data_IF_952120444915
#
_entry.id   IF_952120444915
#
_cell.length_a   1.000
_cell.length_b   1.000
_cell.length_c   1.000
_cell.angle_alpha   90.00
_cell.angle_beta   90.00
_cell.angle_gamma   90.00
#
_symmetry.space_group_name_H-M   'P 1'
#
loop_
_entity.id
_entity.type
_entity.pdbx_description
1 polymer ?
#
# COMPACT_ATOMS: atom_id res chain seq x y z
N UNK A 1 -10.26 11.33 8.18
CA UNK A 1 -11.82 11.06 8.14
C UNK A 1 -11.74 11.49 9.37
N UNK A 2 -12.06 10.67 10.08
CA UNK A 2 -12.14 10.46 11.61
C UNK A 2 -10.99 11.76 12.59
N UNK A 3 -10.70 11.93 12.40
CA UNK A 3 -8.93 12.70 12.84
C UNK A 3 -9.60 14.09 12.38
N UNK A 4 -9.79 14.09 10.74
CA UNK A 4 -10.20 15.33 10.32
C UNK A 4 -11.58 15.90 10.64
N UNK A 5 -12.83 15.02 10.73
CA UNK A 5 -13.68 15.07 11.02
C UNK A 5 -14.38 15.30 12.33
N UNK A 6 -13.98 14.95 13.57
CA UNK A 6 -14.16 14.72 14.64
C UNK A 6 -15.79 13.91 14.51
N UNK A 7 -16.04 13.06 14.00
CA UNK A 7 -17.24 11.95 13.79
C UNK A 7 -16.96 10.51 13.61
N UNK A 8 -17.39 9.52 14.41
CA UNK A 8 -16.98 8.28 14.06
C UNK A 8 -17.35 7.89 12.47
N UNK A 9 -17.10 6.99 11.73
CA UNK A 9 -17.74 6.25 10.53
C UNK A 9 -18.16 5.23 11.24
N UNK A 10 -19.26 5.18 10.97
CA UNK A 10 -20.18 4.17 11.07
C UNK A 10 -20.79 2.90 10.11
N UNK A 11 -20.28 3.02 9.12
CA UNK A 11 -20.61 1.92 7.70
C UNK A 11 -19.99 3.26 6.70
N UNK A 12 -19.31 2.07 5.81
CA UNK A 12 -18.94 3.06 4.32
C UNK A 12 -19.99 2.57 2.81
N UNK A 13 -20.34 3.54 2.18
CA UNK A 13 -21.09 3.01 0.70
C UNK A 13 -20.18 3.32 -0.36
N UNK A 14 -19.91 2.33 -1.07
CA UNK A 14 -18.81 1.93 -2.16
C UNK A 14 -19.57 2.01 -3.19
N UNK A 15 -19.13 2.72 -4.72
CA UNK A 15 -19.45 2.57 -5.93
C UNK A 15 -18.32 2.51 -6.61
N UNK A 16 -18.00 2.07 -8.21
CA UNK A 16 -17.62 2.19 -9.05
C UNK A 16 -16.68 0.73 -9.25
N UNK A 17 -16.38 0.64 -10.45
CA UNK A 17 -16.27 -1.29 -11.23
C UNK A 17 -15.75 -2.19 -10.10
N UNK A 18 -14.46 -1.71 -9.54
CA UNK A 18 -13.71 -2.63 -8.32
C UNK A 18 -14.75 -3.07 -7.49
N UNK A 19 -16.01 -2.65 -7.17
CA UNK A 19 -16.78 -2.53 -5.98
C UNK A 19 -17.71 -3.89 -6.30
N UNK A 20 -17.91 -4.84 -7.68
CA UNK A 20 -18.20 -5.97 -8.63
C UNK A 20 -17.66 -7.00 -7.03
N UNK A 21 -16.19 -6.89 -7.10
CA UNK A 21 -15.34 -8.55 -6.27
C UNK A 21 -16.09 -8.21 -5.13
N UNK A 22 -16.41 -9.20 -4.50
CA UNK A 22 -17.25 -9.50 -3.08
C UNK A 22 -16.06 -9.52 -1.97
N UNK A 23 -14.92 -10.09 -2.70
CA UNK A 23 -13.65 -10.26 -1.84
C UNK A 23 -13.04 -8.99 -1.19
N UNK A 24 -12.94 -8.24 -2.28
CA UNK A 24 -12.66 -6.79 -2.13
C UNK A 24 -13.21 -6.18 -0.96
N UNK A 25 -14.84 -6.27 -0.94
CA UNK A 25 -15.86 -5.94 0.20
C UNK A 25 -15.54 -6.27 1.10
N UNK A 26 -15.35 -7.65 1.19
CA UNK A 26 -15.25 -8.05 2.24
C UNK A 26 -13.53 -7.78 3.36
N UNK A 27 -12.53 -7.50 2.59
CA UNK A 27 -11.12 -7.03 2.81
C UNK A 27 -11.50 -5.42 3.21
N UNK A 28 -12.34 -4.71 2.58
CA UNK A 28 -12.44 -3.49 3.48
C UNK A 28 -13.14 -3.21 4.55
N UNK A 29 -14.54 -4.11 4.84
CA UNK A 29 -15.01 -4.51 6.11
C UNK A 29 -14.17 -5.25 7.12
N UNK A 30 -13.23 -6.35 6.98
CA UNK A 30 -12.77 -6.67 8.13
C UNK A 30 -11.57 -5.98 8.59
N UNK A 31 -11.15 -4.96 7.64
CA UNK A 31 -9.81 -3.73 7.88
C UNK A 31 -10.73 -2.61 8.80
N UNK A 32 -11.49 -2.19 8.04
CA UNK A 32 -11.99 -0.89 8.61
C UNK A 32 -13.08 -1.36 10.50
N UNK A 33 -13.55 -2.96 10.04
CA UNK A 33 -14.21 -3.04 11.32
C UNK A 33 -15.35 -2.24 10.86
N UNK A 34 -15.96 -1.91 10.23
CA UNK A 34 -17.28 -1.41 10.55
C UNK A 34 -17.85 -2.07 8.48
N UNK A 35 -19.20 -1.93 8.73
CA UNK A 35 -20.21 -2.22 7.13
C UNK A 35 -19.88 -1.66 6.03
N UNK A 36 -19.49 -2.47 5.21
CA UNK A 36 -19.37 -1.71 4.04
C UNK A 36 -20.56 -2.20 3.20
N UNK A 37 -21.27 -1.33 1.97
CA UNK A 37 -22.61 -1.28 1.84
C UNK A 37 -22.35 -0.78 0.38
N UNK A 38 -22.79 -1.99 -0.76
CA UNK A 38 -22.41 -1.74 -1.64
C UNK A 38 -24.34 -1.58 -2.90
N UNK A 39 -24.47 -0.78 -3.40
CA UNK A 39 -25.83 -0.74 -4.30
C UNK A 39 -25.76 -1.44 -5.29
N UNK A 40 -26.82 -2.33 -5.37
CA UNK A 40 -27.34 -2.97 -6.74
C UNK A 40 -26.49 -2.30 -8.35
N UNK A 41 -27.34 -1.09 -8.05
CA UNK A 41 -26.63 -0.22 -8.73
C UNK A 41 -25.13 0.49 -9.44
N UNK A 42 -24.41 -0.15 -9.90
CA UNK A 42 -23.32 0.80 -9.07
C UNK A 42 -22.49 1.82 -10.09
N UNK A 43 -23.21 2.65 -10.92
CA UNK A 43 -23.32 3.96 -11.54
C UNK A 43 -24.00 5.18 -10.24
N UNK A 44 -23.66 4.80 -9.06
CA UNK A 44 -24.28 5.90 -8.06
C UNK A 44 -24.22 7.28 -8.32
N UNK A 45 -22.90 7.51 -9.41
CA UNK A 45 -22.40 9.03 -9.59
C UNK A 45 -23.53 9.49 -10.63
N UNK A 46 -24.21 8.83 -11.88
CA UNK A 46 -24.97 9.24 -12.61
C UNK A 46 -26.39 9.33 -12.23
N UNK A 47 -26.88 8.15 -10.94
CA UNK A 47 -28.11 8.11 -10.59
C UNK A 47 -28.35 9.45 -9.49
N UNK A 48 -27.17 9.82 -9.19
CA UNK A 48 -27.54 11.34 -8.02
C UNK A 48 -27.79 11.91 -8.81
N UNK A 49 -27.45 12.37 -10.14
CA UNK A 49 -27.55 13.27 -10.91
C UNK A 49 -28.78 13.35 -11.50
N UNK A 50 -29.23 12.34 -12.31
CA UNK A 50 -30.55 11.65 -12.06
C UNK A 50 -31.84 12.13 -11.60
N UNK A 51 -31.61 11.91 -10.22
CA UNK A 51 -32.25 11.63 -8.95
C UNK A 51 -32.37 13.35 -8.81
N UNK A 52 -31.64 14.42 -8.84
CA UNK A 52 -31.67 15.55 -8.56
C UNK A 52 -32.34 16.16 -9.85
N UNK A 53 -32.08 16.04 -11.18
CA UNK A 53 -32.85 16.16 -12.54
C UNK A 53 -34.37 16.15 -11.88
N UNK A 54 -34.73 14.51 -11.66
CA UNK A 54 -35.94 14.01 -11.46
C UNK A 54 -37.20 14.89 -10.50
N UNK A 55 -36.41 15.27 -9.29
CA UNK A 55 -37.16 16.64 -8.83
C UNK A 55 -37.36 17.88 -8.77
N UNK A 56 -36.21 18.53 -10.01
CA UNK A 56 -36.28 19.23 -10.40
C UNK A 56 -37.70 19.97 -11.15
N UNK A 57 -38.29 21.55 -10.72
CA UNK A 57 -39.53 22.05 -11.09
C UNK A 57 -39.49 22.09 -12.84
N UNK A 58 -40.71 21.55 -12.90
CA UNK A 58 -41.14 21.36 -14.65
C UNK A 58 -40.55 19.83 -15.30
N UNK A 59 -39.91 19.26 -14.37
CA UNK A 59 -39.71 17.72 -14.85
C UNK A 59 -40.70 16.69 -13.82
N UNK A 60 -40.72 17.09 -12.56
CA UNK A 60 -41.74 16.49 -11.38
C UNK A 60 -41.82 15.11 -11.96
N UNK A 61 -40.42 14.31 -12.19
CA UNK A 61 -40.48 13.04 -12.20
C UNK A 61 -40.89 11.99 -10.84
N UNK A 62 -40.24 12.93 -9.56
CA UNK A 62 -40.46 12.00 -8.59
C UNK A 62 -41.03 13.87 -7.62
N UNK A 63 -41.93 13.58 -6.65
CA UNK A 63 -42.60 14.52 -5.36
C UNK A 63 -41.18 15.62 -4.90
N UNK A 64 -40.39 14.54 -4.54
CA UNK A 64 -39.31 14.73 -3.93
C UNK A 64 -38.56 13.72 -3.49
N UNK A 65 -37.38 13.91 -2.39
CA UNK A 65 -35.57 13.01 -2.97
C UNK A 65 -36.44 11.70 -1.38
N UNK A 66 -37.33 12.03 -0.65
CA UNK A 66 -37.93 11.21 0.13
C UNK A 66 -38.69 10.30 -0.11
N UNK A 67 -39.31 10.22 -0.91
CA UNK A 67 -40.15 9.33 -1.94
C UNK A 67 -39.53 8.31 -2.71
N UNK A 68 -38.21 8.31 -2.94
CA UNK A 68 -37.43 7.53 -4.20
C UNK A 68 -37.73 6.06 -3.49
N UNK A 69 -37.60 5.07 -4.42
CA UNK A 69 -37.77 4.10 -4.17
C UNK A 69 -36.59 3.11 -3.25
N UNK A 70 -36.00 2.49 -2.52
CA UNK A 70 -34.63 2.10 -1.89
C UNK A 70 -34.16 1.24 -2.73
N UNK A 71 -32.99 1.55 -3.07
CA UNK A 71 -31.76 1.17 -3.73
C UNK A 71 -31.59 -0.13 -3.22
N UNK A 72 -31.70 -1.53 -3.79
CA UNK A 72 -31.15 -2.82 -2.98
C UNK A 72 -29.69 -2.59 -2.72
N UNK A 73 -29.14 -3.31 -1.46
CA UNK A 73 -27.64 -3.00 -1.17
C UNK A 73 -27.28 -4.51 -0.61
N UNK A 74 -25.96 -4.96 -1.27
CA UNK A 74 -25.34 -5.76 -0.43
C UNK A 74 -24.68 -5.01 0.88
N UNK A 75 -24.77 -5.73 2.02
CA UNK A 75 -24.13 -5.54 3.22
C UNK A 75 -23.43 -6.05 3.45
N UNK A 76 -21.99 -6.14 3.74
CA UNK A 76 -20.80 -6.93 4.30
C UNK A 76 -20.34 -6.77 5.31
N UNK A 77 -20.69 -7.13 6.73
CA UNK A 77 -20.53 -7.28 7.72
C UNK A 77 -19.03 -7.38 8.34
N UNK A 78 -18.36 -6.62 9.18
CA UNK A 78 -16.81 -7.22 9.28
C UNK A 78 -17.07 -9.25 10.28
N UNK A 79 -16.10 -9.63 9.51
CA UNK A 79 -15.60 -11.41 9.89
C UNK A 79 -14.70 -11.43 10.87
N UNK A 80 -13.76 -10.82 10.78
CA UNK A 80 -13.01 -10.61 11.90
C UNK A 80 -13.35 -9.99 12.87
N UNK A 81 -12.16 -10.09 14.19
CA UNK A 81 -12.12 -8.99 15.41
C UNK A 81 -10.88 -8.25 15.01
N UNK A 82 -11.60 -7.46 15.46
CA UNK A 82 -10.85 -5.61 15.54
C UNK A 82 -9.47 -5.66 16.07
N UNK A 83 -8.99 -6.16 16.25
CA UNK A 83 -7.60 -6.96 16.65
C UNK A 83 -6.88 -7.26 15.40
N UNK A 84 -7.40 -8.24 14.72
CA UNK A 84 -6.58 -9.21 13.77
C UNK A 84 -7.25 -8.06 12.63
N UNK A 85 -7.99 -7.23 12.48
CA UNK A 85 -8.26 -5.85 11.59
C UNK A 85 -6.79 -5.09 11.75
N UNK A 86 -6.55 -4.84 12.68
CA UNK A 86 -5.65 -3.69 13.53
C UNK A 86 -4.35 -4.49 12.52
N UNK A 87 -3.81 -5.76 13.40
CA UNK A 87 -2.81 -6.74 13.12
C UNK A 87 -2.54 -6.73 11.74
N UNK A 88 -3.08 -6.69 11.03
CA UNK A 88 -3.29 -7.01 9.16
C UNK A 88 -2.71 -5.48 8.66
N UNK A 89 -3.53 -4.51 9.35
CA UNK A 89 -3.12 -3.51 9.06
C UNK A 89 -1.84 -2.54 9.42
N UNK A 90 -1.68 -3.30 10.74
CA UNK A 90 0.01 -3.14 10.79
C UNK A 90 1.21 -3.59 10.31
N UNK A 91 1.08 -4.94 9.70
CA UNK A 91 1.74 -5.19 8.68
C UNK A 91 1.65 -4.85 7.02
N UNK A 92 1.09 -4.00 6.69
CA UNK A 92 1.29 -2.92 5.81
C UNK A 92 0.98 -1.57 5.85
N UNK A 93 0.78 -0.91 7.24
CA UNK A 93 1.69 0.16 7.18
C UNK A 93 3.73 -0.20 7.22
N UNK A 94 3.91 -1.42 7.74
CA UNK A 94 5.35 -1.98 7.61
C UNK A 94 5.71 -2.25 6.31
N UNK A 95 4.87 -2.55 5.67
CA UNK A 95 5.30 -2.88 3.91
C UNK A 95 5.25 -1.78 3.28
N UNK A 96 4.65 -0.55 3.83
CA UNK A 96 4.31 0.16 3.08
C UNK A 96 5.68 1.11 3.35
N UNK A 97 5.98 1.63 4.55
CA UNK A 97 7.62 1.68 5.35
C UNK A 97 8.65 1.81 4.82
N UNK A 98 8.56 0.47 4.60
CA UNK A 98 9.60 -0.10 3.90
C UNK A 98 10.06 -0.47 2.03
N UNK A 99 9.01 0.39 1.24
CA UNK A 99 8.39 0.83 -0.03
C UNK A 99 8.98 1.95 -0.20
N UNK A 100 9.30 2.80 0.83
CA UNK A 100 9.98 4.57 0.94
C UNK A 100 11.31 4.33 0.78
N UNK A 101 11.97 5.16 0.07
CA UNK A 101 12.98 5.93 -0.29
C UNK A 101 13.78 4.92 -0.75
N UNK A 102 13.09 3.93 -1.79
CA UNK A 102 13.64 3.26 -3.09
C UNK A 102 14.24 3.96 -3.77
N UNK A 103 14.04 4.81 -4.46
CA UNK A 103 14.64 6.01 -5.53
C UNK A 103 15.44 6.64 -5.39
N UNK A 104 16.06 7.08 -3.66
CA UNK A 104 17.04 7.86 -3.21
C UNK A 104 18.01 6.48 -2.57
N UNK A 105 17.50 5.70 -2.43
CA UNK A 105 18.63 4.87 -1.64
C UNK A 105 19.76 4.04 -2.68
N UNK A 106 19.79 4.48 -4.23
CA UNK A 106 20.47 3.79 -4.83
C UNK A 106 22.03 5.21 -4.95
N UNK A 107 21.60 5.99 -4.19
CA UNK A 107 22.74 7.14 -4.31
C UNK A 107 23.53 6.58 -3.07
N UNK A 108 24.26 5.37 -3.02
CA UNK A 108 25.26 4.73 -2.44
C UNK A 108 26.26 5.62 -2.87
N UNK A 109 26.52 7.09 -1.79
CA UNK A 109 27.87 7.24 -1.73
C UNK A 109 28.73 5.74 -1.49
N UNK A 110 29.18 5.04 -2.55
CA UNK A 110 30.55 4.36 -2.46
C UNK A 110 31.90 4.69 -1.65
N UNK A 111 31.24 4.70 -0.47
CA UNK A 111 32.51 5.33 0.72
C UNK A 111 33.51 4.03 0.41
N UNK A 112 34.54 4.42 -0.85
CA UNK A 112 35.59 2.86 -1.11
C UNK A 112 36.22 3.33 0.15
N UNK A 113 35.67 2.67 1.35
CA UNK A 113 37.07 2.42 2.58
C UNK A 113 38.18 1.67 2.04
N UNK A 114 39.09 2.42 2.45
CA UNK A 114 40.58 2.30 1.93
C UNK A 114 40.81 0.81 1.61
N UNK A 115 40.32 0.09 2.89
CA UNK A 115 40.43 -1.71 3.14
C UNK A 115 39.86 -2.18 1.78
N UNK A 116 38.94 -1.63 1.05
CA UNK A 116 38.01 -1.94 0.65
C UNK A 116 38.45 -2.65 -1.12
N UNK A 117 39.36 -1.77 -1.21
CA UNK A 117 40.49 -1.30 -2.59
C UNK A 117 42.13 -2.03 -2.17
N UNK A 118 42.26 -2.59 -1.52
CA UNK A 118 43.81 -3.47 -0.87
C UNK A 118 43.69 -3.86 -2.08
N UNK A 119 44.67 -4.22 -3.15
CA UNK A 119 44.71 -4.72 -4.90
C UNK A 119 45.49 -5.93 -4.24
N UNK A 120 45.18 -7.08 -4.93
CA UNK A 120 46.04 -8.00 -5.11
C UNK A 120 47.51 -7.58 -5.55
N UNK A 121 48.48 -7.01 -5.34
CA UNK A 121 49.28 -6.19 -5.67
C UNK A 121 49.63 -6.48 -3.94
N UNK A 122 49.59 -6.44 -2.87
CA UNK A 122 49.94 -6.80 -1.46
C UNK A 122 50.12 -8.49 -1.37
N UNK A 123 49.38 -9.16 -2.30
CA UNK A 123 49.71 -10.31 -2.67
C UNK A 123 50.94 -10.79 -3.18
N UNK A 124 50.91 -10.50 -4.80
CA UNK A 124 52.12 -10.06 -5.53
C UNK A 124 53.44 -9.42 -4.57
N UNK A 125 53.18 -8.23 -4.13
CA UNK A 125 54.31 -7.79 -3.34
C UNK A 125 54.92 -8.75 -2.34
N UNK A 126 54.05 -9.73 -1.45
CA UNK A 126 54.63 -10.58 -0.91
C UNK A 126 55.36 -11.93 -1.26
N UNK A 127 55.03 -12.26 -2.19
CA UNK A 127 55.07 -13.36 -3.35
C UNK A 127 56.81 -13.06 -3.90
N UNK A 128 56.62 -12.07 -4.26
CA UNK A 128 57.96 -11.59 -4.33
C UNK A 128 59.16 -11.24 -3.63
N UNK A 129 58.66 -10.81 -2.55
CA UNK A 129 59.41 -10.40 -1.62
C UNK A 129 60.20 -11.82 -1.00
N UNK A 130 58.97 -12.96 -0.83
CA UNK A 130 59.65 -14.36 -0.59
C UNK A 130 60.68 -15.03 -1.64
N UNK A 131 59.88 -14.86 -2.44
CA UNK A 131 61.44 -15.24 -4.04
C UNK A 131 62.90 -14.70 -3.57
N UNK A 132 62.99 -13.44 -3.37
CA UNK A 132 63.88 -12.78 -3.78
C UNK A 132 64.43 -13.27 -2.41
N UNK A 133 64.04 -13.28 -1.24
CA UNK A 133 64.37 -13.87 0.19
C UNK A 133 65.25 -15.03 0.05
N UNK A 134 64.57 -15.79 -0.96
CA UNK A 134 64.98 -17.29 -0.57
C UNK A 134 65.88 -17.31 -2.13
N UNK A 135 66.23 -16.45 -2.92
CA UNK A 135 67.45 -16.72 -3.71
C UNK A 135 68.22 -16.49 -3.55
N UNK A 136 68.55 -14.96 -2.26
CA UNK A 136 69.83 -14.61 -1.47
C UNK A 136 69.99 -15.93 -0.38
N UNK A 137 69.14 -16.63 0.15
CA UNK A 137 69.47 -17.30 0.91
C UNK A 137 70.17 -18.58 0.20
N UNK A 138 69.84 -19.08 -0.69
CA UNK A 138 70.33 -19.75 -1.67
C UNK A 138 72.12 -19.68 -2.40
N UNK A 139 72.13 -18.50 -2.46
CA UNK A 139 73.19 -17.52 -3.00
C UNK A 139 74.31 -17.76 -1.82
N UNK A 140 73.70 -17.57 -0.80
CA UNK A 140 74.77 -17.43 0.71
C UNK A 140 74.96 -18.92 1.14
N UNK A 141 74.60 -20.02 0.56
CA UNK A 141 75.30 -21.32 0.67
C UNK A 141 76.46 -21.78 -0.45
#
# INVERSE_FOLDING_TARGET
MNKDSGIDLTSVKVDGGMTVNSLLMQIQADVLGIRVVRPSMTETTALGAAMAAGVAEGIDVWENLDNLTPITCDIYEPTISIKEGEDKFAKWKAAVSRSMHWETAWKSERATNFWDVMPPGLFLFSSFGLVIIASLVAKAR
#
